data_IF_934456423118
#
_entry.id   IF_934456423118
#
_cell.length_a   1.000
_cell.length_b   1.000
_cell.length_c   1.000
_cell.angle_alpha   90.00
_cell.angle_beta   90.00
_cell.angle_gamma   90.00
#
_symmetry.space_group_name_H-M   'P 1'
#
loop_
_entity.id
_entity.type
_entity.pdbx_description
1 polymer ?
#
# COMPACT_ATOMS: atom_id res chain seq x y z
N UNK A 1 -15.39 23.06 -42.96
CA UNK A 1 -16.37 22.19 -42.28
C UNK A 1 -15.80 21.97 -40.69
N UNK A 2 -16.80 22.60 -39.79
CA UNK A 2 -16.15 22.93 -38.88
C UNK A 2 -16.64 21.74 -37.52
N UNK A 3 -15.25 21.42 -37.07
CA UNK A 3 -15.10 20.75 -35.83
C UNK A 3 -16.01 20.85 -34.53
N UNK A 4 -16.38 19.31 -34.60
CA UNK A 4 -17.32 19.13 -33.12
C UNK A 4 -16.80 19.18 -32.17
N UNK A 5 -17.05 19.67 -30.71
CA UNK A 5 -16.16 19.46 -29.67
C UNK A 5 -16.61 18.51 -28.76
N UNK A 6 -15.97 17.34 -29.05
CA UNK A 6 -16.05 16.24 -28.09
C UNK A 6 -16.26 16.45 -26.41
N UNK A 7 -17.27 16.42 -25.90
CA UNK A 7 -17.99 16.63 -24.34
C UNK A 7 -17.20 15.65 -23.91
N UNK A 8 -16.00 15.66 -22.96
CA UNK A 8 -15.35 14.61 -21.97
C UNK A 8 -15.91 14.87 -20.92
N UNK A 9 -16.89 14.23 -20.32
CA UNK A 9 -17.04 14.76 -18.91
C UNK A 9 -16.11 14.27 -17.90
N UNK A 10 -15.35 14.85 -17.53
CA UNK A 10 -14.71 14.35 -16.01
C UNK A 10 -15.66 14.56 -14.95
N UNK A 11 -15.60 13.23 -14.49
CA UNK A 11 -15.84 12.72 -13.53
C UNK A 11 -15.36 13.07 -11.99
N UNK A 12 -15.77 14.19 -11.22
CA UNK A 12 -15.15 14.71 -10.33
C UNK A 12 -14.40 13.90 -9.55
N UNK A 13 -12.92 14.38 -9.48
CA UNK A 13 -11.82 13.68 -8.61
C UNK A 13 -12.52 13.75 -7.00
N UNK A 14 -12.47 13.62 -6.50
CA UNK A 14 -13.15 13.51 -4.93
C UNK A 14 -11.71 13.71 -4.50
N UNK A 15 -11.80 14.71 -4.03
CA UNK A 15 -10.68 15.48 -3.13
C UNK A 15 -10.12 14.48 -2.11
N UNK A 16 -8.83 14.22 -2.38
CA UNK A 16 -7.99 12.94 -1.39
C UNK A 16 -7.66 13.19 -0.15
N UNK A 17 -7.83 15.17 0.05
CA UNK A 17 -7.44 15.10 1.35
C UNK A 17 -8.14 16.12 1.73
N UNK A 18 -9.36 16.13 2.30
CA UNK A 18 -9.66 16.95 3.25
C UNK A 18 -9.11 17.49 4.40
N UNK A 19 -8.34 18.67 4.25
CA UNK A 19 -7.32 19.59 5.25
C UNK A 19 -8.68 20.27 5.48
N UNK A 20 -9.38 19.41 6.90
CA UNK A 20 -9.67 19.61 8.13
C UNK A 20 -9.05 20.74 8.81
N UNK A 21 -8.55 22.37 7.89
CA UNK A 21 -8.17 23.22 8.80
C UNK A 21 -8.80 23.10 10.36
N UNK A 22 -8.16 22.56 11.25
CA UNK A 22 -8.75 22.68 12.86
C UNK A 22 -7.96 23.62 13.40
N UNK A 23 -8.72 24.82 13.84
CA UNK A 23 -7.95 25.49 14.51
C UNK A 23 -7.12 24.85 15.87
N UNK A 24 -6.09 25.76 16.12
CA UNK A 24 -5.12 25.06 17.05
C UNK A 24 -6.09 24.79 18.37
N UNK A 25 -5.98 23.35 18.96
CA UNK A 25 -6.58 23.06 20.07
C UNK A 25 -5.54 22.58 20.98
N UNK A 26 -6.27 23.22 22.73
CA UNK A 26 -4.95 22.50 23.72
C UNK A 26 -5.01 21.15 23.46
N UNK A 27 -4.01 20.53 23.54
CA UNK A 27 -3.76 18.47 23.87
C UNK A 27 -4.98 18.01 24.54
N UNK A 28 -5.20 17.96 25.74
CA UNK A 28 -5.86 17.90 26.38
C UNK A 28 -7.27 17.57 26.08
N UNK A 29 -8.05 18.66 25.20
CA UNK A 29 -8.87 18.47 24.53
C UNK A 29 -9.17 17.41 23.11
N UNK A 30 -7.95 16.75 22.83
CA UNK A 30 -7.60 16.24 21.58
C UNK A 30 -8.49 14.72 22.27
N UNK A 31 -9.52 14.41 21.58
CA UNK A 31 -9.88 12.71 21.40
C UNK A 31 -8.92 11.78 21.46
N UNK A 32 -8.65 10.35 21.98
CA UNK A 32 -8.02 9.72 21.29
C UNK A 32 -9.16 8.38 20.19
N UNK A 33 -10.27 8.87 20.19
CA UNK A 33 -11.10 8.18 19.35
C UNK A 33 -10.28 8.03 17.74
N UNK A 34 -9.30 6.83 17.88
CA UNK A 34 -8.87 6.58 16.37
C UNK A 34 -9.02 5.57 15.96
N UNK A 35 -9.62 5.67 14.45
CA UNK A 35 -10.50 4.73 13.67
C UNK A 35 -9.41 3.09 13.39
N UNK A 36 -9.22 2.51 14.24
CA UNK A 36 -8.17 1.34 14.17
C UNK A 36 -8.11 0.35 14.06
N UNK A 37 -8.73 0.30 12.63
CA UNK A 37 -9.61 -0.46 11.92
C UNK A 37 -7.95 -1.53 11.03
N UNK A 38 -7.02 -1.98 11.83
CA UNK A 38 -5.65 -2.22 11.43
C UNK A 38 -5.76 -3.33 10.26
N UNK A 39 -4.76 -3.38 9.34
CA UNK A 39 -4.54 -4.63 8.05
C UNK A 39 -3.92 -5.52 8.58
N UNK A 40 -4.09 -6.65 9.46
CA UNK A 40 -3.44 -7.34 10.18
C UNK A 40 -2.71 -7.99 8.91
N UNK A 41 -1.13 -8.43 8.67
CA UNK A 41 0.16 -8.66 7.85
C UNK A 41 -0.24 -10.48 7.98
N UNK A 42 -0.35 -10.80 9.09
CA UNK A 42 -0.39 -12.39 9.46
C UNK A 42 1.40 -12.81 9.56
N UNK A 43 2.11 -11.67 9.86
CA UNK A 43 3.60 -12.23 10.20
C UNK A 43 3.47 -11.74 11.34
N UNK A 44 3.57 -12.56 12.80
CA UNK A 44 3.62 -11.80 14.07
C UNK A 44 4.80 -10.68 14.35
N UNK A 45 6.50 -11.03 14.68
CA UNK A 45 7.27 -9.86 14.56
C UNK A 45 7.03 -8.54 13.84
N UNK A 46 6.08 -8.34 12.54
CA UNK A 46 6.17 -7.01 11.79
C UNK A 46 4.79 -6.42 11.86
N UNK A 47 3.92 -7.41 12.59
CA UNK A 47 2.77 -7.13 13.11
C UNK A 47 2.98 -6.03 14.32
N UNK A 48 3.58 -6.70 15.15
CA UNK A 48 4.25 -6.34 16.63
C UNK A 48 4.66 -5.15 16.18
N UNK A 49 6.29 -5.02 15.20
CA UNK A 49 6.67 -3.45 14.95
C UNK A 49 5.64 -2.50 13.95
N UNK A 50 4.87 -3.09 14.02
CA UNK A 50 4.28 -2.47 13.23
C UNK A 50 2.69 -1.73 13.78
N UNK A 51 2.93 -2.12 15.34
CA UNK A 51 1.56 -1.80 16.54
C UNK A 51 0.55 -2.45 16.48
N UNK A 52 0.58 -3.89 16.05
CA UNK A 52 -0.68 -4.70 15.73
C UNK A 52 -0.97 -4.57 14.36
N UNK A 53 -0.65 -3.91 13.51
CA UNK A 53 -0.67 -3.93 11.72
C UNK A 53 -1.05 -2.50 10.95
N UNK A 54 -0.68 -2.53 9.61
CA UNK A 54 -0.74 -1.40 8.95
C UNK A 54 -2.15 -0.68 9.36
N UNK A 55 -1.95 0.78 9.20
CA UNK A 55 -2.90 1.35 9.38
C UNK A 55 -3.25 1.95 8.16
N UNK A 56 -5.14 2.10 7.91
CA UNK A 56 -5.08 2.67 6.20
C UNK A 56 -4.68 3.83 6.16
N UNK A 57 -4.09 4.31 5.05
CA UNK A 57 -3.86 5.48 4.98
C UNK A 57 -2.35 5.94 5.16
N UNK A 58 -1.79 5.13 6.12
CA UNK A 58 -0.34 5.31 6.09
C UNK A 58 0.47 5.04 5.48
N UNK A 59 1.55 5.68 5.76
CA UNK A 59 3.10 5.67 4.73
C UNK A 59 4.01 4.81 5.69
N UNK A 60 5.00 3.43 5.36
CA UNK A 60 5.40 3.02 6.30
C UNK A 60 6.66 3.07 5.36
N UNK A 61 7.88 3.84 5.93
CA UNK A 61 9.45 3.14 4.90
C UNK A 61 10.50 2.38 5.75
N UNK A 62 10.79 1.12 4.96
CA UNK A 62 11.32 0.43 4.78
C UNK A 62 12.61 0.43 4.61
N UNK A 63 13.40 0.89 5.43
CA UNK A 63 15.21 1.00 5.54
C UNK A 63 15.81 -0.18 5.73
N UNK A 64 17.15 0.02 5.65
CA UNK A 64 18.37 -0.75 5.69
C UNK A 64 19.68 -0.66 4.64
N UNK A 65 20.37 -1.44 4.49
CA UNK A 65 21.53 -1.56 3.99
C UNK A 65 21.32 -2.47 2.72
N UNK A 66 22.11 -1.70 1.67
CA UNK A 66 22.20 -2.73 0.02
C UNK A 66 22.13 -3.83 0.29
N UNK A 67 21.60 -4.86 -0.33
CA UNK A 67 21.38 -6.74 0.42
C UNK A 67 20.81 -7.48 1.73
N UNK A 68 20.08 -6.48 2.26
CA UNK A 68 19.84 -6.72 4.18
C UNK A 68 18.73 -7.77 3.31
N UNK A 69 18.08 -7.07 1.92
CA UNK A 69 16.60 -8.54 2.02
C UNK A 69 15.47 -7.41 1.81
N UNK A 70 15.44 -6.11 2.05
CA UNK A 70 14.45 -4.85 1.87
C UNK A 70 13.43 -5.52 1.03
N UNK A 71 13.81 -5.89 -0.21
CA UNK A 71 12.54 -6.37 -1.30
C UNK A 71 12.20 -7.62 -0.79
N UNK A 72 12.77 -8.37 -0.50
CA UNK A 72 12.14 -9.23 -0.20
C UNK A 72 11.40 -9.92 1.04
N UNK A 73 11.72 -9.33 2.02
CA UNK A 73 10.35 -8.59 2.63
C UNK A 73 9.64 -8.41 2.72
N UNK A 74 9.65 -7.09 2.01
CA UNK A 74 8.31 -6.43 1.75
C UNK A 74 7.71 -7.42 0.27
N UNK A 75 8.39 -8.35 -0.43
CA UNK A 75 7.58 -9.07 -0.92
C UNK A 75 6.82 -10.55 -0.33
N UNK A 76 7.49 -10.80 0.54
CA UNK A 76 6.63 -11.22 1.65
C UNK A 76 5.47 -11.00 2.10
N UNK A 77 6.01 -9.83 3.17
CA UNK A 77 4.66 -8.73 3.06
C UNK A 77 3.68 -9.16 2.23
N UNK A 78 3.84 -8.39 1.02
CA UNK A 78 3.04 -7.89 -0.09
C UNK A 78 2.05 -9.32 -0.52
N UNK A 79 2.97 -10.49 -0.31
CA UNK A 79 1.94 -12.27 -0.94
C UNK A 79 0.89 -12.27 0.58
N UNK A 80 1.58 -12.02 1.62
CA UNK A 80 0.40 -12.66 2.66
C UNK A 80 -0.38 -11.41 2.91
N UNK A 81 -0.52 -9.90 2.35
CA UNK A 81 -1.72 -9.53 2.32
C UNK A 81 -2.67 -9.73 0.93
N UNK A 82 -1.99 -10.03 0.25
CA UNK A 82 -2.91 -10.48 -0.87
C UNK A 82 -3.67 -12.31 -0.96
N UNK A 83 -2.87 -12.95 0.20
CA UNK A 83 -3.72 -13.54 0.09
C UNK A 83 -5.26 -14.05 1.24
N UNK A 84 -5.06 -12.82 2.08
CA UNK A 84 -5.83 -12.54 3.30
C UNK A 84 -7.18 -12.64 2.20
N UNK A 85 -8.41 -13.16 3.50
CA UNK A 85 -9.78 -13.16 2.96
C UNK A 85 -10.25 -12.16 2.28
N UNK A 86 -10.23 -11.25 2.87
CA UNK A 86 -11.09 -10.19 2.16
C UNK A 86 -10.26 -9.45 0.77
N UNK A 87 -9.57 -10.32 0.01
CA UNK A 87 -9.41 -10.38 -1.07
C UNK A 87 -8.75 -8.34 -1.54
N UNK A 88 -7.76 -8.33 -0.68
CA UNK A 88 -7.55 -7.11 -0.88
C UNK A 88 -6.45 -6.97 -1.93
N UNK A 89 -6.89 -5.91 -3.02
CA UNK A 89 -5.97 -6.21 -4.04
C UNK A 89 -4.55 -5.43 -3.56
N UNK A 90 -3.36 -5.69 -3.66
CA UNK A 90 -2.26 -5.52 -3.89
C UNK A 90 -1.41 -4.94 -5.03
N UNK A 91 -0.67 -3.49 -4.74
CA UNK A 91 0.10 -3.38 -5.87
C UNK A 91 1.46 -2.66 -5.70
N UNK A 92 2.36 -4.13 -6.32
CA UNK A 92 3.57 -4.39 -6.28
C UNK A 92 4.48 -2.99 -7.11
N UNK A 93 4.83 -1.86 -6.83
CA UNK A 93 5.52 -1.00 -8.00
C UNK A 93 6.98 -0.58 -8.07
N UNK A 94 7.35 -1.09 -8.88
CA UNK A 94 9.23 -1.30 -8.73
C UNK A 94 9.95 -0.28 -9.81
N UNK A 95 10.71 0.47 -9.69
CA UNK A 95 11.83 1.19 -11.01
C UNK A 95 13.11 0.64 -10.86
N UNK A 96 13.57 -0.23 -9.82
CA UNK A 96 14.91 -1.15 -10.20
C UNK A 96 14.72 -2.37 -10.40
N UNK A 97 14.13 -3.49 -9.84
CA UNK A 97 13.82 -4.84 -10.49
C UNK A 97 12.62 -4.73 -11.83
N UNK A 98 13.09 -5.53 -12.73
CA UNK A 98 11.99 -5.84 -13.36
C UNK A 98 11.03 -6.97 -13.20
N UNK A 99 9.93 -6.96 -14.21
CA UNK A 99 8.83 -8.14 -13.87
C UNK A 99 9.20 -8.96 -13.91
N UNK A 100 10.26 -9.63 -14.48
CA UNK A 100 10.79 -11.05 -14.92
C UNK A 100 11.50 -11.37 -13.42
N UNK A 101 11.86 -10.70 -12.78
CA UNK A 101 12.91 -10.86 -11.42
C UNK A 101 11.96 -10.73 -10.37
N UNK A 102 10.84 -9.67 -10.77
CA UNK A 102 10.29 -9.88 -9.60
C UNK A 102 8.87 -11.39 -9.33
N UNK A 103 8.90 -12.07 -10.24
CA UNK A 103 8.11 -12.61 -10.70
C UNK A 103 8.82 -14.39 -10.21
N UNK A 104 10.10 -13.98 -10.88
CA UNK A 104 11.08 -15.44 -9.92
C UNK A 104 11.11 -15.20 -8.57
N UNK A 105 11.59 -14.11 -7.86
CA UNK A 105 10.99 -14.18 -6.34
C UNK A 105 10.17 -14.93 -5.84
N UNK A 106 9.04 -14.04 -6.21
CA UNK A 106 7.98 -14.62 -6.32
C UNK A 106 7.66 -16.01 -5.92
N UNK A 107 8.02 -16.37 -7.02
CA UNK A 107 7.89 -17.89 -7.11
C UNK A 107 8.75 -19.24 -6.22
N UNK A 108 9.76 -18.94 -5.70
CA UNK A 108 10.61 -19.04 -4.71
C UNK A 108 9.71 -18.41 -3.34
N UNK A 109 9.05 -17.72 -2.98
CA UNK A 109 8.34 -17.46 -1.88
C UNK A 109 7.36 -18.22 -1.52
N UNK A 110 6.77 -19.05 -2.27
CA UNK A 110 5.56 -19.73 -2.54
C UNK A 110 4.82 -19.60 -3.78
N UNK A 111 3.42 -20.20 -3.49
CA UNK A 111 2.42 -19.58 -4.56
C UNK A 111 2.09 -18.25 -4.97
N UNK A 112 1.95 -17.65 -5.85
CA UNK A 112 1.58 -16.24 -6.06
C UNK A 112 0.37 -16.09 -5.99
N UNK A 113 -0.14 -15.13 -4.78
CA UNK A 113 -1.42 -14.41 -4.78
C UNK A 113 -2.18 -14.16 -5.83
N UNK A 114 -3.48 -14.42 -6.50
CA UNK A 114 -4.47 -14.11 -7.88
C UNK A 114 -4.34 -12.13 -7.55
N UNK A 115 -4.32 -11.74 -6.56
CA UNK A 115 -4.76 -10.26 -5.94
C UNK A 115 -3.33 -9.50 -5.67
N UNK A 116 -2.40 -10.33 -6.18
CA UNK A 116 -1.02 -9.41 -6.39
C UNK A 116 -0.83 -9.02 -7.59
N UNK A 117 -0.90 -7.72 -7.73
CA UNK A 117 -0.29 -6.94 -9.19
C UNK A 117 0.55 -6.31 -9.32
N UNK A 118 1.57 -6.06 -10.07
CA UNK A 118 2.64 -5.63 -10.57
C UNK A 118 2.69 -4.81 -11.63
N UNK A 119 3.54 -3.41 -11.34
CA UNK A 119 3.94 -2.61 -12.12
C UNK A 119 5.17 -2.17 -11.67
N UNK A 120 6.12 -1.85 -13.52
CA UNK A 120 7.10 -1.56 -13.69
C UNK A 120 6.92 -0.35 -14.32
N UNK A 121 8.21 0.58 -14.09
CA UNK A 121 8.65 1.85 -14.38
C UNK A 121 9.70 0.92 -16.19
N UNK A 122 9.32 2.08 -16.81
CA UNK A 122 9.66 0.93 -18.18
C UNK A 122 11.35 1.55 -18.80
#
# INVERSE_FOLDING_TARGET
MVDEPVNTSFRNGRSLFAMSQSAPLPLLEVSADVDDARIFIGMNEMDRVLGGGLVPGSLVLLAGEPGIGKSTLLLQILCRLAYNQNQKKVLYVSGEESLAQIRMRSERLGQIPESLWVACES
#
